data_IF_711085338473
#
_entry.id   IF_711085338473
#
_cell.length_a   1.000
_cell.length_b   1.000
_cell.length_c   1.000
_cell.angle_alpha   90.00
_cell.angle_beta   90.00
_cell.angle_gamma   90.00
#
_symmetry.space_group_name_H-M   'P 1'
#
loop_
_entity.id
_entity.type
_entity.pdbx_description
1 polymer ?
#
# COMPACT_ATOMS: atom_id res chain seq x y z
N UNK A 1 41.36 7.51 6.34
CA UNK A 1 40.61 6.78 4.94
C UNK A 1 39.92 6.93 4.20
N UNK A 2 39.95 7.89 3.19
CA UNK A 2 39.18 8.71 2.53
C UNK A 2 38.40 8.13 1.63
N UNK A 3 36.96 8.27 1.92
CA UNK A 3 35.52 7.91 1.00
C UNK A 3 36.13 8.30 0.14
N UNK A 4 36.75 9.22 -0.56
CA UNK A 4 37.30 9.10 -2.24
C UNK A 4 37.88 8.13 -2.84
N UNK A 5 38.20 7.52 -1.81
CA UNK A 5 39.60 6.30 -1.88
C UNK A 5 38.49 4.92 -2.51
N UNK A 6 37.79 4.62 -1.59
CA UNK A 6 36.84 3.69 -1.52
C UNK A 6 36.14 3.75 -3.07
N UNK A 7 35.65 4.65 -3.02
CA UNK A 7 34.42 4.33 -4.42
C UNK A 7 34.69 5.17 -5.71
N UNK A 8 36.25 6.09 -5.56
CA UNK A 8 37.01 5.57 -6.80
C UNK A 8 37.58 4.84 -7.33
N UNK A 9 37.73 3.45 -6.51
CA UNK A 9 38.04 2.20 -6.84
C UNK A 9 36.82 1.12 -7.28
N UNK A 10 35.41 1.80 -7.26
CA UNK A 10 34.09 0.68 -6.98
C UNK A 10 33.89 1.15 -8.21
N UNK A 11 34.44 2.52 -9.07
CA UNK A 11 33.53 2.97 -10.30
C UNK A 11 32.36 3.50 -10.24
N UNK A 12 32.67 3.85 -8.87
CA UNK A 12 30.51 4.05 -8.82
C UNK A 12 30.61 5.78 -8.60
N UNK A 13 32.01 6.31 -8.86
CA UNK A 13 31.54 8.00 -9.13
C UNK A 13 31.65 8.00 -10.89
N UNK A 14 31.94 7.16 -11.41
CA UNK A 14 31.46 7.18 -12.62
C UNK A 14 29.90 6.90 -12.94
N UNK A 15 29.72 5.87 -12.26
CA UNK A 15 27.83 5.26 -12.43
C UNK A 15 27.00 6.65 -12.15
N UNK A 16 27.49 7.19 -10.31
CA UNK A 16 26.88 8.31 -10.06
C UNK A 16 26.42 9.66 -10.95
N UNK A 17 28.18 9.93 -11.78
CA UNK A 17 27.89 10.74 -12.76
C UNK A 17 27.34 10.59 -13.89
N UNK A 18 26.92 9.56 -14.96
CA UNK A 18 26.66 8.89 -15.59
C UNK A 18 24.71 8.89 -15.00
N UNK A 19 24.31 8.43 -14.07
CA UNK A 19 23.49 8.47 -13.55
C UNK A 19 22.93 9.76 -13.39
N UNK A 20 23.32 11.11 -12.84
CA UNK A 20 23.30 12.10 -13.02
C UNK A 20 22.89 12.92 -14.12
N UNK A 21 23.78 12.95 -15.22
CA UNK A 21 23.99 13.07 -16.85
C UNK A 21 22.48 12.55 -17.30
N UNK A 22 22.47 11.31 -16.79
CA UNK A 22 20.71 10.99 -17.82
C UNK A 22 19.83 11.34 -16.63
N UNK A 23 19.36 11.85 -15.11
CA UNK A 23 18.68 12.54 -15.04
C UNK A 23 18.11 13.64 -15.36
N UNK A 24 19.24 14.73 -16.09
CA UNK A 24 19.46 16.00 -16.22
C UNK A 24 18.75 16.11 -17.86
N UNK A 25 18.50 15.01 -18.80
CA UNK A 25 18.58 15.02 -19.49
C UNK A 25 16.80 14.51 -19.95
N UNK A 26 16.38 13.49 -18.72
CA UNK A 26 15.29 12.52 -18.99
C UNK A 26 14.18 13.29 -18.01
N UNK A 27 14.36 14.12 -16.77
CA UNK A 27 13.43 15.08 -15.81
C UNK A 27 11.97 15.51 -16.51
N UNK A 28 12.55 15.64 -17.52
CA UNK A 28 10.91 16.23 -18.29
C UNK A 28 10.02 14.93 -18.29
N UNK A 29 10.93 13.90 -19.22
CA UNK A 29 9.84 12.35 -19.07
C UNK A 29 9.70 11.76 -18.05
N UNK A 30 9.97 11.91 -16.69
CA UNK A 30 10.16 11.59 -15.18
C UNK A 30 8.70 12.32 -14.86
N UNK A 31 8.63 13.76 -15.15
CA UNK A 31 7.48 14.26 -14.73
C UNK A 31 6.11 14.19 -15.85
N UNK A 32 6.32 13.96 -17.10
CA UNK A 32 5.35 13.60 -18.13
C UNK A 32 5.02 12.22 -17.41
N UNK A 33 5.91 11.02 -17.19
CA UNK A 33 5.10 10.08 -16.50
C UNK A 33 4.15 10.05 -15.35
N UNK A 34 4.62 10.83 -14.48
CA UNK A 34 4.13 11.35 -12.96
C UNK A 34 2.54 11.37 -13.34
N UNK A 35 2.41 12.83 -14.27
CA UNK A 35 1.10 13.11 -14.97
C UNK A 35 0.40 11.87 -15.35
N UNK A 36 0.86 11.00 -16.38
CA UNK A 36 0.35 10.19 -16.77
C UNK A 36 -0.25 9.34 -15.95
N UNK A 37 0.45 8.53 -14.94
CA UNK A 37 0.25 7.96 -13.58
C UNK A 37 -0.60 8.72 -12.91
N UNK A 38 -0.46 9.89 -12.95
CA UNK A 38 -2.08 10.63 -11.91
C UNK A 38 -3.43 10.20 -13.09
N UNK A 39 -3.31 10.37 -14.71
CA UNK A 39 -4.49 10.62 -15.09
C UNK A 39 -4.75 9.05 -14.91
N UNK A 40 -4.31 8.30 -15.17
CA UNK A 40 -4.15 6.92 -15.37
C UNK A 40 -5.02 6.23 -13.97
N UNK A 41 -4.81 6.72 -12.70
CA UNK A 41 -4.98 6.80 -11.53
C UNK A 41 -6.63 7.34 -11.23
N UNK A 42 -6.52 7.94 -11.73
CA UNK A 42 -7.98 9.34 -12.09
C UNK A 42 -8.92 8.03 -12.87
N UNK A 43 -8.99 7.70 -13.74
CA UNK A 43 -9.36 7.18 -14.76
C UNK A 43 -9.72 6.06 -14.27
N UNK A 44 -9.04 5.24 -13.55
CA UNK A 44 -9.16 3.60 -12.98
C UNK A 44 -10.03 3.73 -11.62
N UNK A 45 -10.44 4.93 -11.38
CA UNK A 45 -11.02 5.30 -9.95
C UNK A 45 -12.68 5.96 -10.63
N UNK A 46 -12.48 6.30 -11.66
CA UNK A 46 -13.96 6.96 -12.14
C UNK A 46 -14.32 5.29 -12.87
N UNK A 47 -13.68 4.46 -13.78
CA UNK A 47 -13.78 3.06 -14.05
C UNK A 47 -14.60 2.10 -12.65
N UNK A 48 -13.98 2.38 -11.96
CA UNK A 48 -14.62 1.64 -10.86
C UNK A 48 -15.86 1.90 -10.43
N UNK A 49 -16.12 3.67 -10.82
CA UNK A 49 -17.32 3.98 -10.17
C UNK A 49 -18.05 3.45 -11.29
N UNK A 50 -18.37 3.44 -12.42
CA UNK A 50 -18.75 3.42 -13.70
C UNK A 50 -19.11 1.98 -13.90
N UNK A 51 -18.22 1.05 -13.77
CA UNK A 51 -18.82 -0.36 -14.23
C UNK A 51 -18.19 -1.51 -13.69
N UNK A 52 -17.94 -1.16 -12.10
CA UNK A 52 -17.41 -1.95 -11.01
C UNK A 52 -16.93 -3.30 -11.42
N UNK A 53 -17.80 -4.09 -12.11
CA UNK A 53 -17.82 -5.44 -11.91
C UNK A 53 -17.00 -5.83 -13.45
N UNK A 54 -17.23 -5.09 -14.21
CA UNK A 54 -16.48 -5.18 -15.76
C UNK A 54 -15.29 -5.04 -15.44
N UNK A 55 -14.33 -3.69 -14.73
CA UNK A 55 -13.22 -3.50 -14.48
C UNK A 55 -12.75 -4.55 -13.66
N UNK A 56 -13.20 -5.14 -12.63
CA UNK A 56 -12.81 -6.14 -12.02
C UNK A 56 -12.41 -7.33 -12.70
N UNK A 57 -13.03 -7.93 -13.57
CA UNK A 57 -13.45 -8.63 -14.62
C UNK A 57 -12.04 -8.81 -15.56
N UNK A 58 -12.35 -7.24 -15.93
CA UNK A 58 -10.84 -6.60 -17.10
C UNK A 58 -9.66 -6.80 -16.64
N UNK A 59 -9.15 -6.52 -15.20
CA UNK A 59 -8.16 -6.53 -14.69
C UNK A 59 -7.68 -7.82 -14.32
N UNK A 60 -8.74 -8.58 -13.65
CA UNK A 60 -8.34 -10.12 -13.66
C UNK A 60 -8.14 -11.38 -14.54
N UNK A 61 -8.61 -10.68 -15.72
CA UNK A 61 -8.37 -11.33 -16.87
C UNK A 61 -7.64 -10.85 -17.89
N UNK A 62 -6.80 -9.79 -17.69
CA UNK A 62 -6.14 -9.14 -18.57
C UNK A 62 -5.19 -9.43 -17.67
N UNK A 63 -4.67 -9.74 -15.89
CA UNK A 63 -3.62 -9.85 -15.50
C UNK A 63 -3.36 -11.56 -15.68
N UNK A 64 -4.48 -12.32 -15.72
CA UNK A 64 -3.99 -13.35 -16.07
C UNK A 64 -3.76 -13.61 -17.34
N UNK A 65 -3.80 -13.23 -18.76
CA UNK A 65 -3.58 -12.88 -19.82
C UNK A 65 -1.90 -12.70 -19.83
N UNK A 66 -1.87 -11.73 -19.24
CA UNK A 66 -0.64 -10.82 -19.38
C UNK A 66 0.23 -11.95 -18.85
N UNK A 67 0.65 -12.22 -17.59
CA UNK A 67 1.01 -13.20 -16.59
C UNK A 67 1.34 -14.25 -17.94
N UNK A 68 0.21 -15.48 -18.28
CA UNK A 68 0.46 -16.26 -19.34
C UNK A 68 1.18 -16.05 -20.66
N UNK A 69 0.97 -15.00 -21.00
CA UNK A 69 1.59 -14.36 -22.07
C UNK A 69 2.95 -14.32 -22.04
N UNK A 70 3.49 -13.63 -21.01
CA UNK A 70 4.98 -12.92 -20.24
C UNK A 70 5.36 -14.50 -20.08
N UNK A 71 5.17 -15.66 -19.45
CA UNK A 71 5.73 -16.55 -19.19
C UNK A 71 5.86 -17.33 -20.49
N UNK A 72 4.96 -17.20 -21.35
CA UNK A 72 5.00 -18.27 -22.62
C UNK A 72 6.03 -17.50 -23.46
N UNK A 73 6.47 -16.33 -23.62
CA UNK A 73 7.44 -15.24 -24.50
C UNK A 73 8.88 -15.46 -23.68
N UNK A 74 9.02 -15.79 -22.19
CA UNK A 74 10.52 -16.11 -21.63
C UNK A 74 10.78 -17.37 -22.02
N UNK A 75 9.83 -18.53 -21.97
CA UNK A 75 9.59 -19.77 -22.65
C UNK A 75 10.53 -19.48 -23.73
N UNK A 76 9.67 -19.07 -25.22
CA UNK A 76 10.24 -19.13 -26.37
C UNK A 76 11.86 -17.88 -26.16
N UNK A 77 11.95 -17.33 -25.35
CA UNK A 77 13.08 -16.75 -25.38
C UNK A 77 14.28 -17.57 -25.41
N UNK A 78 13.87 -18.74 -24.26
CA UNK A 78 14.69 -19.58 -23.65
C UNK A 78 15.27 -20.42 -24.47
N UNK A 79 14.29 -21.21 -25.55
CA UNK A 79 14.23 -21.90 -26.48
C UNK A 79 14.91 -21.33 -27.68
N UNK A 80 15.17 -20.48 -27.87
CA UNK A 80 15.42 -19.60 -29.20
C UNK A 80 17.00 -19.38 -28.40
N UNK A 81 17.52 -18.96 -26.95
CA UNK A 81 18.83 -18.78 -27.02
C UNK A 81 19.49 -20.21 -26.92
N UNK A 82 19.12 -21.03 -26.38
CA UNK A 82 19.35 -22.66 -26.39
C UNK A 82 19.52 -22.83 -27.69
N UNK A 83 18.91 -22.72 -28.76
CA UNK A 83 19.19 -23.15 -29.74
C UNK A 83 20.50 -22.35 -30.64
N UNK A 84 20.73 -21.23 -30.55
CA UNK A 84 21.83 -20.41 -30.45
C UNK A 84 22.93 -20.55 -30.39
N UNK A 85 22.67 -21.24 -28.96
CA UNK A 85 24.24 -21.50 -28.03
C UNK A 85 24.99 -22.96 -28.28
N UNK A 86 24.31 -23.34 -28.97
CA UNK A 86 25.02 -25.09 -29.59
C UNK A 86 25.75 -24.96 -31.27
N UNK A 87 25.92 -23.54 -31.61
CA UNK A 87 26.77 -23.36 -32.93
C UNK A 87 27.85 -22.82 -32.90
N UNK A 88 28.47 -22.34 -31.60
CA UNK A 88 29.79 -20.66 -31.98
C UNK A 88 30.92 -21.32 -30.87
N UNK A 89 31.96 -20.80 -30.96
CA UNK A 89 32.87 -20.71 -30.40
C UNK A 89 33.55 -20.61 -28.90
N UNK A 90 34.10 -21.16 -28.02
CA UNK A 90 34.39 -21.04 -26.14
C UNK A 90 34.29 -19.81 -26.13
N UNK A 91 35.02 -19.09 -26.09
CA UNK A 91 34.89 -17.51 -25.66
C UNK A 91 33.52 -17.10 -25.42
N UNK A 92 32.42 -17.20 -27.19
CA UNK A 92 31.55 -16.47 -26.65
C UNK A 92 30.33 -17.42 -26.09
N UNK A 93 30.92 -18.65 -26.35
CA UNK A 93 30.17 -19.68 -25.63
C UNK A 93 30.01 -19.49 -24.01
N UNK A 94 30.91 -19.04 -23.39
CA UNK A 94 30.43 -18.42 -21.72
C UNK A 94 29.68 -17.35 -21.45
N UNK A 95 29.33 -16.48 -22.05
CA UNK A 95 28.44 -15.11 -22.32
C UNK A 95 27.37 -15.78 -22.91
N UNK A 96 27.33 -16.70 -23.71
CA UNK A 96 25.73 -16.93 -24.22
C UNK A 96 25.42 -18.09 -23.31
N UNK A 97 26.10 -19.03 -22.83
CA UNK A 97 26.01 -19.97 -21.73
C UNK A 97 24.93 -19.35 -20.36
N UNK A 98 26.21 -18.33 -19.72
CA UNK A 98 25.29 -17.26 -18.96
C UNK A 98 23.63 -16.61 -19.09
N UNK A 99 23.90 -16.26 -20.32
CA UNK A 99 22.60 -15.51 -20.96
C UNK A 99 21.35 -16.54 -20.93
N UNK A 100 21.83 -17.23 -21.22
CA UNK A 100 20.93 -18.96 -21.36
C UNK A 100 20.22 -19.19 -20.00
N UNK A 101 21.17 -19.76 -19.48
CA UNK A 101 20.84 -20.17 -18.01
C UNK A 101 20.16 -18.80 -16.99
N UNK A 102 20.13 -17.45 -17.48
CA UNK A 102 19.72 -16.42 -16.85
C UNK A 102 17.71 -16.08 -17.45
N UNK A 103 17.81 -16.70 -18.43
CA UNK A 103 16.30 -17.07 -19.31
C UNK A 103 15.41 -17.98 -19.36
N UNK A 104 16.37 -18.98 -18.47
CA UNK A 104 16.00 -20.56 -17.88
C UNK A 104 15.38 -20.02 -15.91
N UNK A 105 16.11 -19.62 -15.51
CA UNK A 105 15.74 -18.87 -14.22
C UNK A 105 14.73 -18.19 -13.92
N UNK A 106 14.29 -17.07 -15.12
CA UNK A 106 13.35 -15.91 -15.22
C UNK A 106 12.06 -16.71 -15.55
N UNK A 107 12.57 -18.16 -16.53
CA UNK A 107 10.99 -18.19 -16.88
C UNK A 107 10.56 -19.45 -15.75
N UNK A 108 11.34 -20.34 -15.28
CA UNK A 108 10.68 -21.39 -14.00
C UNK A 108 10.16 -20.11 -13.03
N UNK A 109 10.88 -19.12 -12.40
CA UNK A 109 9.86 -18.30 -11.50
C UNK A 109 8.68 -17.83 -12.09
N UNK A 110 9.27 -17.13 -13.25
CA UNK A 110 7.49 -16.65 -13.78
C UNK A 110 6.84 -17.73 -13.90
N UNK A 111 6.90 -18.98 -14.45
CA UNK A 111 5.97 -20.21 -14.18
C UNK A 111 4.93 -20.40 -13.03
N UNK A 112 6.24 -20.32 -11.70
CA UNK A 112 5.17 -20.37 -9.97
C UNK A 112 4.53 -19.17 -10.00
N UNK A 113 5.10 -18.02 -10.50
CA UNK A 113 4.30 -16.93 -9.82
C UNK A 113 3.02 -16.69 -11.24
N UNK A 114 2.90 -17.29 -12.27
CA UNK A 114 1.59 -17.19 -12.91
C UNK A 114 0.25 -18.41 -12.19
N UNK A 115 1.34 -19.45 -12.08
CA UNK A 115 0.35 -20.52 -11.18
C UNK A 115 -0.27 -20.00 -10.08
N UNK A 116 0.71 -19.49 -8.99
CA UNK A 116 0.15 -18.45 -8.31
C UNK A 116 -0.90 -18.02 -8.10
N UNK A 117 -0.93 -16.98 -8.94
CA UNK A 117 -1.55 -16.10 -9.65
C UNK A 117 -2.97 -16.66 -9.68
N UNK A 118 -3.13 -17.12 -10.58
CA UNK A 118 -4.47 -18.23 -11.17
C UNK A 118 -5.01 -18.91 -10.03
N UNK A 119 -4.36 -19.54 -9.49
CA UNK A 119 -5.01 -19.96 -8.06
C UNK A 119 -5.76 -19.34 -7.45
N UNK A 120 -4.79 -18.21 -6.78
CA UNK A 120 -5.78 -17.19 -6.04
C UNK A 120 -6.93 -16.71 -6.85
N UNK A 121 -6.25 -16.44 -8.11
CA UNK A 121 -7.56 -15.58 -8.52
C UNK A 121 -8.74 -17.00 -8.61
N UNK A 122 -8.87 -18.35 -9.08
CA UNK A 122 -9.68 -19.18 -8.74
C UNK A 122 -10.10 -19.12 -7.54
N UNK A 123 -9.76 -19.18 -6.35
CA UNK A 123 -9.96 -19.26 -4.84
C UNK A 123 -10.91 -17.89 -4.62
N UNK A 124 -10.27 -16.74 -5.42
CA UNK A 124 -11.03 -15.47 -5.19
C UNK A 124 -12.77 -15.70 -5.64
N UNK A 125 -12.33 -16.37 -6.56
CA UNK A 125 -14.11 -16.74 -7.60
C UNK A 125 -15.31 -16.54 -6.86
N UNK A 126 -15.29 -17.47 -5.52
CA UNK A 126 -16.49 -17.83 -5.19
C UNK A 126 -16.81 -16.35 -4.07
N UNK A 127 -16.25 -15.24 -3.87
CA UNK A 127 -16.29 -14.30 -2.96
C UNK A 127 -16.18 -12.63 -3.37
N UNK A 128 -16.09 -13.19 -4.75
CA UNK A 128 -15.69 -11.55 -6.19
C UNK A 128 -17.66 -10.89 -6.26
N UNK A 129 -18.43 -12.03 -6.23
CA UNK A 129 -20.00 -11.26 -6.13
C UNK A 129 -19.92 -9.92 -4.54
N UNK A 130 -19.40 -10.65 -4.01
CA UNK A 130 -20.15 -9.63 -2.72
C UNK A 130 -18.97 -8.76 -2.59
N UNK A 131 -17.45 -8.47 -3.17
CA UNK A 131 -17.13 -7.79 -2.95
C UNK A 131 -16.98 -6.26 -4.26
N UNK A 132 -17.87 -6.61 -5.56
CA UNK A 132 -18.27 -6.01 -6.48
C UNK A 132 -19.90 -5.37 -6.03
N UNK A 133 -20.28 -6.01 -5.05
CA UNK A 133 -21.20 -5.27 -4.40
C UNK A 133 -20.91 -4.31 -3.47
N UNK A 134 -19.84 -4.19 -2.51
CA UNK A 134 -19.12 -3.39 -2.02
C UNK A 134 -18.47 -2.49 -2.90
N UNK A 135 -18.00 -2.78 -3.62
CA UNK A 135 -17.70 -1.86 -4.64
C UNK A 135 -18.49 -1.17 -5.26
N UNK A 136 -19.56 -1.68 -5.35
CA UNK A 136 -20.54 -0.48 -6.50
C UNK A 136 -21.52 -0.17 -5.09
N UNK A 137 -21.40 -0.07 -4.08
CA UNK A 137 -21.71 0.75 -2.97
C UNK A 137 -21.19 1.91 -2.57
N UNK A 138 -19.42 1.57 -3.06
CA UNK A 138 -18.50 2.72 -2.53
C UNK A 138 -18.40 3.51 -3.56
N UNK A 139 -18.90 3.08 -4.82
CA UNK A 139 -19.00 3.41 -6.33
C UNK A 139 -19.79 4.59 -6.11
N UNK A 140 -21.27 4.29 -5.54
CA UNK A 140 -22.09 5.68 -5.14
C UNK A 140 -21.87 6.58 -4.37
N UNK A 141 -21.15 6.26 -3.23
CA UNK A 141 -21.01 6.81 -1.95
C UNK A 141 -20.34 7.81 -2.66
N UNK A 142 -18.66 7.59 -3.29
CA UNK A 142 -17.73 8.53 -4.05
C UNK A 142 -18.76 9.06 -5.06
N UNK A 143 -19.01 8.82 -5.69
CA UNK A 143 -19.88 9.35 -7.00
C UNK A 143 -20.86 10.78 -6.59
N UNK A 144 -21.59 10.58 -5.39
CA UNK A 144 -22.17 11.35 -4.84
C UNK A 144 -21.37 12.09 -4.33
N UNK A 145 -20.09 11.92 -3.93
CA UNK A 145 -19.54 13.28 -3.24
C UNK A 145 -18.08 13.30 -3.81
N UNK A 146 -18.30 14.20 -5.04
CA UNK A 146 -16.81 14.30 -6.13
C UNK A 146 -16.11 14.60 -5.19
N UNK A 147 -15.35 15.81 -4.59
CA UNK A 147 -14.61 16.33 -3.81
C UNK A 147 -14.00 15.23 -2.62
N UNK A 148 -14.19 14.00 -2.57
CA UNK A 148 -13.37 12.82 -2.15
C UNK A 148 -12.20 12.58 -2.97
N UNK A 149 -12.53 12.57 -4.19
CA UNK A 149 -11.29 12.58 -4.99
C UNK A 149 -10.06 13.53 -5.28
N UNK A 150 -10.71 14.76 -4.92
CA UNK A 150 -9.61 15.61 -4.20
C UNK A 150 -8.83 15.33 -2.93
N UNK A 151 -9.29 14.66 -1.84
CA UNK A 151 -8.47 14.46 -1.05
C UNK A 151 -6.94 13.48 -0.69
N UNK A 152 -6.82 13.04 -1.91
CA UNK A 152 -6.23 12.04 -1.65
C UNK A 152 -4.72 13.29 -2.19
N UNK A 153 -4.98 14.37 -3.09
CA UNK A 153 -4.11 15.22 -4.13
C UNK A 153 -3.55 15.65 -1.82
N UNK A 154 -4.39 16.52 -1.55
CA UNK A 154 -4.64 17.68 -0.54
C UNK A 154 -3.35 16.56 0.59
N UNK A 155 -3.55 15.72 0.96
CA UNK A 155 -2.86 14.46 1.56
C UNK A 155 -1.39 14.38 1.02
N UNK A 156 -1.43 14.15 0.19
CA UNK A 156 0.16 14.34 -0.50
C UNK A 156 0.40 15.11 -0.27
N UNK A 157 0.24 16.70 -0.80
CA UNK A 157 0.78 17.78 -0.55
C UNK A 157 1.37 17.82 0.79
N UNK A 158 0.74 17.14 1.92
CA UNK A 158 0.79 17.69 3.10
C UNK A 158 1.91 16.83 3.71
N UNK A 159 1.74 15.18 2.99
CA UNK A 159 3.20 14.32 3.50
C UNK A 159 3.91 14.44 2.49
N UNK A 160 4.21 15.56 1.26
CA UNK A 160 5.62 16.07 0.70
C UNK A 160 6.02 17.26 1.38
N UNK A 161 4.90 17.91 2.20
CA UNK A 161 5.66 18.97 2.76
C UNK A 161 6.10 18.92 4.33
N UNK A 162 5.96 17.78 5.17
CA UNK A 162 5.98 17.24 5.80
C UNK A 162 7.76 16.47 5.71
N UNK A 163 7.96 15.74 4.32
CA UNK A 163 8.98 15.16 4.01
C UNK A 163 10.11 15.89 4.07
N UNK A 164 9.67 17.70 3.32
CA UNK A 164 10.35 18.92 3.18
C UNK A 164 11.00 19.08 4.32
N UNK A 165 9.99 19.40 5.44
CA UNK A 165 10.64 19.70 6.63
C UNK A 165 11.41 19.11 7.22
N UNK A 166 11.24 17.62 7.22
CA UNK A 166 12.12 16.62 7.67
C UNK A 166 13.45 16.66 7.37
N UNK A 167 13.75 16.67 6.53
CA UNK A 167 14.59 16.77 5.51
C UNK A 167 15.50 18.17 5.50
N UNK A 168 14.66 19.66 5.75
CA UNK A 168 15.67 20.72 5.88
C UNK A 168 15.87 20.23 7.18
N UNK A 169 15.38 20.24 8.26
CA UNK A 169 15.58 19.69 9.72
C UNK A 169 17.19 19.14 9.90
N UNK A 170 16.89 18.00 9.60
CA UNK A 170 17.93 16.82 9.42
C UNK A 170 19.13 17.41 8.56
N UNK A 171 19.16 18.62 7.41
CA UNK A 171 20.06 19.42 6.77
C UNK A 171 21.09 20.08 7.94
N UNK A 172 19.79 20.69 8.59
CA UNK A 172 20.61 21.78 9.87
C UNK A 172 21.33 21.10 11.22
N UNK A 173 20.39 20.08 11.38
CA UNK A 173 20.88 19.12 12.47
C UNK A 173 22.55 18.65 12.25
N UNK A 174 22.24 18.02 11.03
CA UNK A 174 24.11 17.34 10.35
C UNK A 174 24.48 18.82 10.07
N UNK A 175 24.49 20.12 9.89
CA UNK A 175 25.73 21.12 9.92
C UNK A 175 25.82 21.63 11.48
N UNK A 176 25.07 21.64 12.45
CA UNK A 176 25.45 21.52 13.75
C UNK A 176 26.10 20.67 14.04
N UNK A 177 27.61 21.16 14.42
CA UNK A 177 28.78 20.82 15.27
C UNK A 177 29.87 21.55 15.55
N UNK A 178 30.09 21.16 16.89
CA UNK A 178 31.87 21.77 16.97
C UNK A 178 32.65 21.35 16.70
N UNK A 179 33.32 22.42 16.22
CA UNK A 179 34.88 22.07 15.48
C UNK A 179 35.87 22.01 16.80
N UNK A 180 36.34 20.49 16.56
CA UNK A 180 37.61 20.13 17.56
C UNK A 180 38.70 19.79 17.06
N UNK A 181 40.07 20.64 16.98
CA UNK A 181 41.14 20.41 16.88
C UNK A 181 42.03 19.02 16.84
N UNK A 182 42.38 18.31 16.07
CA UNK A 182 42.50 16.85 16.48
C UNK A 182 44.02 16.65 16.33
N UNK A 183 44.46 17.67 15.48
CA UNK A 183 45.65 17.94 14.68
C UNK A 183 46.12 18.99 14.45
N UNK A 184 47.34 20.05 14.31
CA UNK A 184 47.91 21.23 13.22
C UNK A 184 47.24 21.18 11.87
N UNK A 185 46.07 21.78 11.62
CA UNK A 185 45.18 21.48 10.36
C UNK A 185 44.47 20.71 10.34
N UNK A 186 43.78 19.46 11.45
CA UNK A 186 42.81 18.79 11.04
C UNK A 186 41.47 19.18 11.92
N UNK A 187 40.53 19.38 11.46
CA UNK A 187 39.43 19.48 12.32
C UNK A 187 37.88 18.47 11.95
N UNK A 188 38.08 17.87 13.47
CA UNK A 188 36.50 16.99 13.24
C UNK A 188 35.83 17.59 13.94
N UNK A 189 34.48 17.42 13.13
CA UNK A 189 32.98 17.76 13.71
C UNK A 189 32.69 16.79 14.67
N UNK A 190 32.84 17.06 16.27
CA UNK A 190 32.57 16.41 17.53
C UNK A 190 30.95 16.90 17.44
N UNK A 191 29.77 15.67 17.31
CA UNK A 191 28.56 15.69 17.74
C UNK A 191 28.32 15.27 19.03
N UNK A 192 27.79 16.37 19.73
CA UNK A 192 27.12 16.51 21.30
C UNK A 192 26.22 15.32 21.39
N UNK A 193 25.48 14.76 22.63
CA UNK A 193 24.80 13.98 23.06
C UNK A 193 23.46 15.05 22.55
N UNK A 194 23.20 16.23 22.62
CA UNK A 194 21.77 16.67 22.15
C UNK A 194 21.59 16.75 21.11
N UNK A 195 22.68 16.60 20.05
CA UNK A 195 22.03 16.34 18.62
C UNK A 195 22.00 14.89 18.39
N UNK A 196 22.15 13.74 19.00
CA UNK A 196 22.08 12.64 18.76
C UNK A 196 20.62 12.49 19.32
N UNK A 197 20.45 13.46 19.99
CA UNK A 197 19.03 12.72 20.72
C UNK A 197 17.87 13.86 19.57
N UNK A 198 18.48 14.94 19.49
CA UNK A 198 17.39 15.69 18.46
C UNK A 198 17.47 15.02 16.95
N UNK A 199 18.29 14.31 16.46
CA UNK A 199 17.87 13.48 15.58
C UNK A 199 17.01 12.22 15.17
N UNK A 200 17.01 11.75 16.78
CA UNK A 200 15.96 10.68 16.87
C UNK A 200 14.69 10.90 17.08
N UNK A 201 14.89 12.47 17.76
CA UNK A 201 13.20 13.14 17.92
C UNK A 201 13.25 13.45 16.49
N UNK A 202 13.84 14.61 16.14
CA UNK A 202 13.38 14.28 14.46
C UNK A 202 12.84 13.62 14.12
N UNK A 203 13.31 12.44 13.52
CA UNK A 203 12.86 11.45 13.10
C UNK A 203 10.94 10.83 13.41
N UNK A 204 11.10 10.77 14.84
CA UNK A 204 10.16 10.32 15.83
C UNK A 204 8.81 11.35 15.31
N UNK A 205 9.25 12.60 15.51
CA UNK A 205 8.45 13.48 14.69
C UNK A 205 7.51 13.53 13.54
N UNK A 206 8.52 12.96 12.89
CA UNK A 206 8.11 13.15 11.19
C UNK A 206 6.98 11.63 11.13
N UNK A 207 7.59 10.91 11.65
CA UNK A 207 6.86 9.39 11.41
C UNK A 207 5.58 9.78 12.07
N UNK A 208 5.07 10.30 13.38
CA UNK A 208 4.46 10.77 14.17
C UNK A 208 3.12 11.44 12.92
N UNK A 209 3.85 12.66 12.62
CA UNK A 209 3.00 13.34 11.45
C UNK A 209 2.87 12.85 10.10
N UNK A 210 3.16 11.39 10.30
CA UNK A 210 3.18 11.10 8.79
C UNK A 210 1.61 10.28 8.91
N UNK A 211 2.04 9.68 9.75
CA UNK A 211 0.55 8.60 10.58
C UNK A 211 -0.44 9.42 10.95
N UNK A 212 -0.38 10.67 11.34
CA UNK A 212 -1.49 12.05 11.67
C UNK A 212 -2.35 12.43 10.70
N UNK A 213 -1.48 12.82 9.50
CA UNK A 213 -1.78 13.06 8.59
C UNK A 213 -2.51 11.78 7.76
N UNK A 214 -2.55 10.77 7.61
CA UNK A 214 -2.79 9.77 7.27
C UNK A 214 -4.45 9.33 8.08
N UNK A 215 -4.15 9.49 9.31
CA UNK A 215 -5.47 9.23 10.24
C UNK A 215 -6.24 10.27 9.30
N UNK A 216 -6.19 11.49 9.70
CA UNK A 216 -6.78 12.19 9.53
C UNK A 216 -7.65 12.46 7.66
N UNK A 217 -6.87 11.98 7.16
CA UNK A 217 -7.54 11.42 5.97
C UNK A 217 -8.45 10.44 6.17
N UNK A 218 -8.43 9.45 6.78
CA UNK A 218 -9.20 8.33 7.25
C UNK A 218 -10.52 8.49 8.14
N UNK A 219 -10.20 9.76 8.81
CA UNK A 219 -11.43 10.10 9.73
C UNK A 219 -12.12 11.10 8.65
N UNK A 220 -12.08 11.77 7.89
CA UNK A 220 -12.47 12.57 6.72
C UNK A 220 -13.29 11.74 5.85
N UNK A 221 -13.09 10.75 5.63
CA UNK A 221 -13.58 9.43 3.96
C UNK A 221 -14.33 8.89 5.10
N UNK A 222 -13.59 8.16 6.36
CA UNK A 222 -15.03 7.49 7.16
C UNK A 222 -16.56 8.52 7.32
N UNK A 223 -15.99 9.72 8.16
CA UNK A 223 -17.06 11.20 8.29
C UNK A 223 -18.15 11.02 7.11
N UNK A 224 -17.37 11.04 6.18
CA UNK A 224 -18.16 11.30 5.01
C UNK A 224 -19.30 9.97 4.23
N UNK A 225 -18.55 9.07 4.36
CA UNK A 225 -19.26 7.92 4.17
C UNK A 225 -19.99 7.02 4.96
N UNK A 226 -19.89 7.67 6.28
CA UNK A 226 -20.67 6.97 7.03
C UNK A 226 -22.03 7.47 6.91
N UNK A 227 -21.70 9.06 7.11
CA UNK A 227 -22.81 10.10 6.97
C UNK A 227 -23.79 9.97 5.59
N UNK A 228 -23.03 9.20 4.79
CA UNK A 228 -23.71 9.08 3.15
C UNK A 228 -24.34 8.23 3.37
N UNK A 229 -23.82 6.55 3.99
CA UNK A 229 -24.70 5.30 4.20
C UNK A 229 -26.04 5.92 5.47
N UNK A 230 -25.92 6.08 6.93
CA UNK A 230 -26.80 6.36 7.11
C UNK A 230 -27.74 8.07 6.80
N UNK A 231 -27.62 8.65 5.99
CA UNK A 231 -29.04 9.20 5.48
C UNK A 231 -30.11 8.57 4.16
N UNK A 232 -30.96 8.93 4.53
CA UNK A 232 -32.02 8.44 3.92
C UNK A 232 -32.11 9.33 2.86
N UNK A 233 -32.17 10.31 2.59
CA UNK A 233 -31.86 11.27 1.55
C UNK A 233 -31.40 11.74 0.93
N UNK A 234 -30.52 10.94 0.24
CA UNK A 234 -28.66 11.20 -0.61
C UNK A 234 -28.77 12.81 -0.97
N UNK A 235 -30.15 13.39 -1.28
CA UNK A 235 -30.30 15.12 -1.97
C UNK A 235 -30.36 16.01 -1.02
N UNK A 236 -29.99 15.30 0.54
CA UNK A 236 -29.79 16.38 1.45
C UNK A 236 -28.70 16.62 2.27
N UNK A 237 -27.94 15.73 1.66
CA UNK A 237 -25.94 15.88 1.67
C UNK A 237 -25.43 17.24 1.56
N UNK A 238 -25.36 18.23 2.32
CA UNK A 238 -24.82 18.98 1.89
C UNK A 238 -23.45 18.84 2.26
N UNK A 239 -22.70 18.70 1.30
CA UNK A 239 -20.95 18.69 1.39
C UNK A 239 -20.17 17.93 2.31
N UNK A 240 -20.98 16.68 2.57
CA UNK A 240 -20.22 15.75 3.38
C UNK A 240 -18.75 16.23 3.71
N UNK A 241 -17.86 16.34 2.85
CA UNK A 241 -16.52 16.31 3.42
C UNK A 241 -15.98 17.94 4.17
N UNK A 242 -16.56 18.93 3.87
CA UNK A 242 -16.58 19.85 4.52
C UNK A 242 -17.42 19.72 5.93
N UNK A 243 -18.15 18.76 5.72
CA UNK A 243 -18.86 18.30 7.48
C UNK A 243 -17.85 17.53 7.89
N UNK A 244 -17.35 16.47 7.38
CA UNK A 244 -16.23 15.77 7.56
C UNK A 244 -15.00 16.29 8.04
N UNK A 245 -14.69 17.21 7.65
CA UNK A 245 -13.32 17.79 7.59
C UNK A 245 -13.50 18.89 9.11
N UNK A 246 -14.61 19.72 9.23
CA UNK A 246 -15.35 20.56 10.27
C UNK A 246 -15.27 19.34 11.82
N UNK A 247 -15.65 18.31 11.52
CA UNK A 247 -16.19 17.37 12.62
C UNK A 247 -14.40 16.92 13.06
N UNK A 248 -14.11 16.45 12.17
CA UNK A 248 -12.47 16.20 12.70
C UNK A 248 -11.66 16.79 13.01
N UNK A 249 -11.78 18.53 12.51
CA UNK A 249 -10.59 19.99 13.30
C UNK A 249 -11.69 20.19 14.63
N UNK A 250 -13.03 19.91 14.90
CA UNK A 250 -13.72 20.68 15.62
C UNK A 250 -13.91 19.04 17.13
N UNK A 251 -13.78 18.07 16.87
CA UNK A 251 -13.91 17.41 17.77
C UNK A 251 -13.00 15.92 18.04
N UNK A 252 -12.59 15.43 16.62
CA UNK A 252 -11.78 14.41 16.68
C UNK A 252 -10.62 14.19 16.32
N UNK A 253 -9.44 15.57 16.51
CA UNK A 253 -8.10 15.70 16.31
C UNK A 253 -7.44 15.18 17.50
N UNK A 254 -7.71 14.75 18.67
CA UNK A 254 -7.51 14.37 19.97
C UNK A 254 -7.49 12.93 19.86
N UNK A 255 -8.45 12.32 19.12
CA UNK A 255 -8.40 11.10 18.88
C UNK A 255 -7.35 9.93 17.86
N UNK A 256 -7.48 10.75 16.81
CA UNK A 256 -6.64 10.78 15.30
C UNK A 256 -4.93 11.17 16.29
N UNK A 257 -4.94 12.40 17.11
CA UNK A 257 -3.59 12.24 17.33
C UNK A 257 -2.57 11.30 18.79
N UNK A 258 -3.72 10.85 19.28
CA UNK A 258 -3.42 9.50 20.22
C UNK A 258 -3.19 8.27 19.16
N UNK A 259 -4.53 7.70 18.48
CA UNK A 259 -3.79 6.65 17.31
C UNK A 259 -2.77 6.70 16.93
N UNK A 260 -2.53 7.92 16.16
CA UNK A 260 -1.32 7.97 15.42
C UNK A 260 0.10 7.83 16.21
N UNK A 261 0.03 8.54 17.45
CA UNK A 261 1.36 8.48 18.24
C UNK A 261 1.56 6.84 19.01
N UNK A 262 0.53 5.99 19.18
CA UNK A 262 0.87 4.61 19.42
C UNK A 262 1.61 4.00 18.25
N UNK A 263 0.83 4.55 16.87
CA UNK A 263 1.53 3.51 15.95
C UNK A 263 3.26 3.99 15.69
N UNK A 264 3.72 5.33 15.94
CA UNK A 264 4.42 5.70 15.63
C UNK A 264 5.73 5.42 16.96
N UNK A 265 5.21 5.13 17.85
CA UNK A 265 5.96 4.87 19.07
C UNK A 265 6.56 3.70 18.85
N UNK A 266 5.69 2.15 18.15
CA UNK A 266 6.04 1.34 17.75
C UNK A 266 6.92 1.62 16.42
N UNK A 267 6.87 2.17 15.23
CA UNK A 267 7.43 2.52 14.35
C UNK A 267 9.26 2.84 14.41
N UNK A 268 9.05 3.92 15.42
CA UNK A 268 10.69 4.55 16.26
C UNK A 268 11.01 3.26 16.79
N UNK A 269 10.37 2.18 17.70
CA UNK A 269 11.19 1.29 18.25
C UNK A 269 11.47 0.21 17.03
N UNK A 270 10.52 -0.27 16.00
CA UNK A 270 10.98 -1.12 14.94
C UNK A 270 12.75 -0.37 13.99
N UNK A 271 12.48 0.97 14.35
CA UNK A 271 13.88 1.73 13.58
C UNK A 271 14.85 2.03 14.12
N UNK A 272 14.95 1.60 15.76
CA UNK A 272 15.76 1.78 16.70
C UNK A 272 16.17 0.19 16.48
N UNK A 273 15.29 -0.70 16.68
CA UNK A 273 15.87 -2.43 16.53
C UNK A 273 16.52 -3.07 15.22
N UNK A 274 16.09 -1.95 14.03
CA UNK A 274 16.80 -2.08 12.84
C UNK A 274 18.39 -1.84 12.59
N UNK A 275 18.50 -0.08 13.52
CA UNK A 275 19.65 0.02 13.83
C UNK A 275 20.75 -0.99 14.43
N UNK A 276 20.16 -1.42 15.70
CA UNK A 276 20.34 -1.86 16.48
C UNK A 276 21.67 -3.86 15.72
N UNK A 277 20.31 -3.58 14.93
CA UNK A 277 20.49 -5.31 14.38
C UNK A 277 21.40 -5.19 13.71
N UNK A 278 21.50 -4.32 12.66
CA UNK A 278 22.84 -4.01 12.15
C UNK A 278 24.25 -3.81 12.42
N UNK A 279 24.18 -3.03 13.78
CA UNK A 279 25.02 -2.79 14.80
C UNK A 279 25.61 -4.31 14.71
N UNK A 280 24.84 -5.27 15.72
CA UNK A 280 25.41 -6.21 16.35
C UNK A 280 25.73 -7.45 15.27
N UNK A 281 24.87 -7.43 14.01
CA UNK A 281 25.32 -8.46 13.10
C UNK A 281 26.59 -8.27 12.87
N UNK A 282 27.53 -7.07 12.98
CA UNK A 282 28.79 -6.57 12.33
C UNK A 282 29.96 -7.04 13.23
N UNK A 283 29.12 -7.23 14.92
CA UNK A 283 30.38 -7.23 15.98
C UNK A 283 30.01 -8.55 17.21
N UNK A 284 28.58 -9.20 17.01
CA UNK A 284 28.35 -10.09 17.70
C UNK A 284 28.21 -11.74 17.08
N UNK A 285 27.75 -12.50 18.23
CA UNK A 285 27.46 -13.96 17.74
C UNK A 285 26.25 -14.14 16.77
N UNK A 286 26.12 -15.25 16.39
CA UNK A 286 24.57 -15.65 15.87
C UNK A 286 23.54 -15.39 16.93
N UNK A 287 22.94 -16.02 18.22
CA UNK A 287 22.46 -15.44 18.71
C UNK A 287 21.44 -14.41 19.19
N UNK A 288 22.57 -13.38 19.15
CA UNK A 288 21.87 -11.95 19.59
C UNK A 288 21.33 -11.60 18.39
N UNK A 289 21.90 -11.96 16.98
CA UNK A 289 21.25 -11.60 15.82
C UNK A 289 20.08 -12.37 15.73
N UNK A 290 19.59 -13.31 16.04
CA UNK A 290 18.38 -14.44 15.65
C UNK A 290 17.13 -13.60 16.86
N UNK A 291 17.58 -13.03 18.18
CA UNK A 291 16.50 -12.40 18.61
C UNK A 291 16.83 -11.21 18.26
N UNK A 292 17.48 -9.84 17.61
CA UNK A 292 16.86 -9.12 17.43
C UNK A 292 16.10 -9.48 15.98
N UNK A 293 16.71 -9.97 15.49
CA UNK A 293 15.83 -10.47 13.86
C UNK A 293 14.35 -10.95 14.20
N UNK A 294 14.00 -11.96 15.59
CA UNK A 294 12.92 -12.65 16.04
C UNK A 294 11.94 -10.69 16.47
N UNK A 295 12.59 -10.14 17.73
CA UNK A 295 12.13 -8.91 17.79
C UNK A 295 11.44 -8.13 17.14
N UNK A 296 12.01 -8.14 15.45
CA UNK A 296 12.04 -7.04 14.29
C UNK A 296 11.09 -7.73 13.58
N UNK A 297 10.70 -8.89 13.87
CA UNK A 297 9.25 -9.62 13.37
C UNK A 297 7.86 -9.40 13.79
N UNK A 298 8.39 -9.52 15.53
CA UNK A 298 7.15 -9.06 16.64
C UNK A 298 6.90 -7.68 16.48
N UNK A 299 7.54 -6.82 16.17
CA UNK A 299 7.03 -5.21 16.15
C UNK A 299 7.06 -4.73 15.10
N UNK A 300 7.23 -5.61 13.61
CA UNK A 300 6.46 -5.40 12.45
C UNK A 300 4.92 -6.28 12.39
N UNK A 301 4.73 -7.32 13.17
CA UNK A 301 3.29 -7.64 13.52
C UNK A 301 2.76 -6.93 14.10
N UNK A 302 3.41 -6.28 15.21
CA UNK A 302 2.60 -5.29 16.16
C UNK A 302 2.24 -3.80 15.89
N UNK A 303 3.01 -3.32 14.17
CA UNK A 303 2.52 -2.23 13.90
C UNK A 303 1.71 -2.51 12.86
N UNK A 304 1.61 -3.48 12.24
CA UNK A 304 0.51 -4.06 11.13
C UNK A 304 -1.27 -4.08 12.17
N UNK A 305 -0.67 -5.03 13.19
CA UNK A 305 -1.93 -5.10 13.88
C UNK A 305 -2.60 -3.61 14.54
N UNK A 306 -1.79 -2.53 14.67
CA UNK A 306 -2.24 -1.42 15.71
C UNK A 306 -2.37 -0.40 14.22
N UNK A 307 -2.00 -0.56 12.91
CA UNK A 307 -2.82 0.17 11.53
C UNK A 307 -4.05 -0.26 11.80
N UNK A 308 -4.40 -1.87 11.05
CA UNK A 308 -5.60 -2.13 11.10
C UNK A 308 -6.51 -1.89 12.15
N UNK A 309 -6.32 -2.47 13.31
CA UNK A 309 -7.28 -1.66 14.84
C UNK A 309 -7.44 -0.02 15.02
N UNK A 310 -6.54 0.93 14.86
CA UNK A 310 -6.50 2.07 14.45
C UNK A 310 -7.69 2.85 13.92
N UNK A 311 -6.96 1.98 11.93
CA UNK A 311 -8.11 2.50 10.88
C UNK A 311 -9.33 2.13 11.23
N UNK A 312 -9.61 1.05 11.52
CA UNK A 312 -10.88 0.64 12.12
C UNK A 312 -11.85 1.23 12.83
N UNK A 313 -11.05 1.69 14.05
CA UNK A 313 -11.38 2.46 15.45
C UNK A 313 -11.55 4.01 14.63
N UNK A 314 -11.26 4.21 14.31
CA UNK A 314 -11.97 5.92 13.30
C UNK A 314 -13.00 6.15 12.64
N UNK A 315 -13.37 4.42 12.10
CA UNK A 315 -14.45 4.38 11.05
C UNK A 315 -15.60 4.72 12.53
N UNK A 316 -15.35 3.52 13.39
CA UNK A 316 -16.28 3.57 14.70
C UNK A 316 -16.41 4.96 15.22
N UNK A 317 -15.24 5.87 15.33
CA UNK A 317 -15.45 6.81 16.29
C UNK A 317 -16.80 7.87 15.27
N UNK A 318 -16.19 7.71 13.86
CA UNK A 318 -17.55 8.82 13.13
C UNK A 318 -18.86 8.04 12.89
N UNK A 319 -19.08 6.98 13.26
CA UNK A 319 -20.48 6.54 13.31
C UNK A 319 -21.10 7.12 14.69
N UNK A 320 -20.04 6.55 15.80
CA UNK A 320 -20.42 6.91 17.18
C UNK A 320 -20.42 7.72 17.80
N UNK A 321 -19.05 8.47 17.35
CA UNK A 321 -18.92 9.53 18.33
C UNK A 321 -18.01 9.09 19.69
N UNK A 322 -17.47 7.44 19.86
CA UNK A 322 -16.91 7.06 20.65
C UNK A 322 -15.49 8.18 21.17
N UNK A 323 -14.89 7.70 22.18
CA UNK A 323 -13.81 7.29 22.13
C UNK A 323 -12.56 6.63 21.87
N UNK A 324 -11.07 6.97 21.11
CA UNK A 324 -10.00 5.83 20.53
C UNK A 324 -10.50 4.44 21.49
N UNK A 325 -10.30 4.03 22.37
CA UNK A 325 -9.65 3.05 22.79
C UNK A 325 -11.21 2.27 23.15
N UNK A 326 -12.37 3.03 23.24
CA UNK A 326 -14.53 2.37 23.13
C UNK A 326 -14.30 1.65 21.61
N UNK A 327 -14.04 3.09 20.70
CA UNK A 327 -14.38 2.68 19.22
C UNK A 327 -13.31 1.44 18.95
N UNK A 328 -12.04 1.24 19.49
CA UNK A 328 -11.01 0.01 18.79
C UNK A 328 -11.95 -0.60 19.57
N UNK A 329 -12.29 -1.21 20.55
CA UNK A 329 -12.60 -2.63 21.35
C UNK A 329 -14.07 -3.13 20.64
N UNK A 330 -15.12 -1.85 19.98
CA UNK A 330 -16.37 -2.05 19.08
C UNK A 330 -15.56 -2.41 17.84
N UNK A 331 -14.73 -1.92 17.36
CA UNK A 331 -14.57 -2.66 15.64
C UNK A 331 -13.97 -3.93 15.73
N UNK A 332 -13.31 -4.02 17.21
CA UNK A 332 -12.66 -4.99 17.24
C UNK A 332 -13.60 -6.10 17.64
N UNK A 333 -14.82 -6.19 18.11
CA UNK A 333 -15.84 -6.91 18.45
C UNK A 333 -16.31 -7.63 17.26
N UNK A 334 -17.11 -6.32 16.85
CA UNK A 334 -17.74 -6.40 15.47
C UNK A 334 -16.96 -7.15 14.39
N UNK A 335 -15.74 -7.24 13.85
CA UNK A 335 -14.47 -7.76 12.95
C UNK A 335 -14.82 -9.10 13.29
N UNK A 336 -14.50 -9.22 14.78
CA UNK A 336 -13.84 -10.73 15.55
C UNK A 336 -15.47 -11.68 15.45
N UNK A 337 -16.70 -10.96 15.44
CA UNK A 337 -17.75 -11.99 15.42
C UNK A 337 -17.56 -12.79 14.09
N UNK A 338 -17.31 -11.89 13.19
CA UNK A 338 -17.79 -13.00 11.40
C UNK A 338 -15.79 -13.07 10.81
N UNK A 339 -15.08 -13.53 11.45
CA UNK A 339 -13.50 -12.92 11.84
C UNK A 339 -13.31 -13.79 10.33
N UNK A 340 -13.37 -14.93 10.02
CA UNK A 340 -13.32 -15.54 8.64
C UNK A 340 -13.78 -14.77 7.26
N UNK A 341 -15.18 -14.33 7.70
CA UNK A 341 -15.84 -13.64 6.71
C UNK A 341 -15.04 -12.52 6.30
N UNK A 342 -15.24 -11.21 6.91
CA UNK A 342 -14.87 -10.53 6.85
C UNK A 342 -13.29 -10.42 6.48
N UNK A 343 -12.44 -11.40 7.11
CA UNK A 343 -10.78 -11.23 6.76
C UNK A 343 -11.02 -11.64 5.31
N UNK A 344 -11.74 -12.78 4.38
CA UNK A 344 -11.81 -13.23 3.69
C UNK A 344 -12.62 -12.23 2.40
N UNK A 345 -13.04 -10.86 2.77
CA UNK A 345 -13.68 -10.11 2.03
C UNK A 345 -12.96 -8.85 1.46
N UNK A 346 -12.28 -8.32 3.23
CA UNK A 346 -11.55 -7.60 3.25
C UNK A 346 -10.25 -8.02 1.89
N UNK A 347 -9.66 -8.93 1.89
CA UNK A 347 -8.19 -9.74 1.47
C UNK A 347 -8.35 -9.53 0.31
N UNK A 348 -9.66 -10.00 -0.49
CA UNK A 348 -10.10 -10.07 -2.03
C UNK A 348 -10.41 -8.91 -2.34
N UNK A 349 -10.88 -8.00 -1.62
CA UNK A 349 -10.99 -6.76 -1.70
C UNK A 349 -9.70 -5.67 -2.50
N UNK A 350 -8.46 -5.95 -0.95
CA UNK A 350 -7.27 -5.59 -0.77
C UNK A 350 -6.48 -5.60 -2.35
N UNK A 351 -6.76 -7.37 -2.62
CA UNK A 351 -6.30 -7.85 -3.69
C UNK A 351 -6.43 -7.37 -5.08
N UNK A 352 -7.62 -6.83 -5.14
CA UNK A 352 -8.60 -6.36 -6.62
C UNK A 352 -7.85 -4.87 -6.61
N UNK A 353 -7.22 -4.28 -5.32
CA UNK A 353 -6.88 -2.89 -5.29
C UNK A 353 -5.37 -2.79 -5.61
N UNK A 354 -5.10 -3.73 -5.43
CA UNK A 354 -3.54 -4.02 -5.63
C UNK A 354 -3.13 -4.41 -6.74
N UNK A 355 -4.10 -5.17 -7.56
CA UNK A 355 -3.80 -5.04 -9.08
C UNK A 355 -4.00 -4.07 -9.79
N UNK A 356 -5.05 -3.50 -9.06
CA UNK A 356 -5.06 -2.01 -10.03
C UNK A 356 -4.06 -0.92 -9.70
N UNK A 357 -3.24 -1.07 -8.37
CA UNK A 357 -1.80 -0.22 -8.58
C UNK A 357 -0.82 -1.00 -9.62
N UNK A 358 -0.76 -2.28 -9.49
CA UNK A 358 0.11 -2.68 -10.56
C UNK A 358 -0.16 -2.67 -12.19
N UNK A 359 -1.67 -2.76 -12.72
CA UNK A 359 -2.03 -2.20 -13.92
C UNK A 359 -1.11 -0.75 -14.16
N UNK A 360 -1.66 0.57 -13.31
CA UNK A 360 -0.90 1.76 -13.62
C UNK A 360 0.49 1.47 -13.56
N UNK A 361 1.14 0.99 -13.05
CA UNK A 361 3.05 0.92 -12.78
C UNK A 361 3.60 -0.42 -13.56
N UNK A 362 2.43 -1.03 -14.13
CA UNK A 362 2.80 -1.83 -15.45
C UNK A 362 2.95 -0.66 -16.88
N UNK A 363 1.60 -0.16 -16.57
CA UNK A 363 1.27 0.72 -18.08
C UNK A 363 2.37 2.19 -17.97
N UNK A 364 2.42 2.55 -16.89
CA UNK A 364 3.51 3.82 -17.38
C UNK A 364 5.11 3.14 -17.04
N UNK A 365 5.17 2.62 -16.69
CA UNK A 365 6.22 1.58 -17.29
C UNK A 365 6.82 1.73 -18.56
N UNK A 366 5.83 0.95 -19.48
CA UNK A 366 5.57 0.63 -20.52
C UNK A 366 5.55 1.52 -21.89
N UNK A 367 5.06 2.83 -20.99
CA UNK A 367 4.67 3.90 -22.23
C UNK A 367 6.27 4.23 -21.92
N UNK A 368 7.01 4.67 -20.43
CA UNK A 368 8.41 5.21 -20.20
C UNK A 368 9.30 4.59 -20.88
N UNK A 369 9.14 3.32 -21.34
CA UNK A 369 10.41 2.25 -21.84
C UNK A 369 10.27 2.89 -23.46
N UNK A 370 9.27 3.21 -24.25
CA UNK A 370 8.56 3.97 -25.37
C UNK A 370 9.56 5.30 -25.11
N UNK A 371 9.05 6.00 -24.47
CA UNK A 371 9.74 7.26 -24.38
C UNK A 371 10.94 7.66 -24.25
N UNK A 372 11.63 6.57 -23.44
CA UNK A 372 12.94 6.74 -22.65
C UNK A 372 13.73 6.59 -24.24
N UNK A 373 13.38 5.31 -24.61
CA UNK A 373 14.60 4.30 -25.76
C UNK A 373 14.45 5.37 -27.10
N UNK A 374 13.62 5.92 -27.21
CA UNK A 374 13.85 7.14 -28.20
C UNK A 374 14.85 8.35 -28.04
N UNK A 375 15.48 8.59 -26.83
CA UNK A 375 16.51 9.45 -26.80
C UNK A 375 17.39 8.64 -26.80
N UNK A 376 18.33 9.31 -27.78
CA UNK A 376 19.52 9.15 -27.80
C UNK A 376 20.30 9.57 -26.61
N UNK A 377 21.82 8.97 -26.08
CA UNK A 377 22.65 9.38 -25.01
C UNK A 377 22.32 8.86 -23.63
N UNK A 378 21.39 8.30 -23.82
CA UNK A 378 20.86 7.52 -22.17
C UNK A 378 22.10 6.50 -21.99
N UNK A 379 22.70 6.22 -20.76
CA UNK A 379 23.36 5.08 -20.94
C UNK A 379 22.63 4.30 -19.93
N UNK A 380 21.67 4.48 -18.68
CA UNK A 380 21.34 3.39 -17.59
C UNK A 380 19.89 4.02 -17.89
N UNK A 381 19.00 3.54 -18.86
CA UNK A 381 17.67 3.58 -19.00
C UNK A 381 16.59 2.70 -17.74
N UNK A 382 17.10 1.88 -17.15
CA UNK A 382 16.67 1.10 -16.48
C UNK A 382 17.00 2.14 -14.82
N UNK A 383 17.14 3.00 -14.44
CA UNK A 383 17.33 3.82 -13.45
C UNK A 383 16.25 4.96 -13.60
N UNK A 384 15.96 5.93 -14.93
CA UNK A 384 15.31 7.08 -14.78
C UNK A 384 13.45 6.15 -14.82
N UNK A 385 13.31 4.52 -15.25
CA UNK A 385 12.13 3.34 -15.27
C UNK A 385 11.78 3.29 -14.45
N UNK A 386 12.83 3.13 -13.58
CA UNK A 386 12.46 2.06 -11.97
C UNK A 386 11.82 3.64 -11.09
N UNK A 387 12.51 4.85 -11.30
CA UNK A 387 12.10 5.91 -10.75
C UNK A 387 11.05 6.65 -10.62
N UNK A 388 10.88 6.82 -12.03
CA UNK A 388 9.09 6.28 -12.74
C UNK A 388 7.69 5.84 -12.19
N UNK A 389 8.61 4.25 -12.00
CA UNK A 389 7.38 3.38 -11.94
C UNK A 389 7.39 3.13 -10.49
N UNK A 390 8.57 3.61 -9.96
CA UNK A 390 8.33 4.01 -7.85
C UNK A 390 7.24 5.37 -7.68
N UNK A 391 7.39 6.33 -8.45
CA UNK A 391 6.38 7.53 -8.37
C UNK A 391 4.75 7.13 -8.96
N UNK A 392 4.69 6.21 -9.67
CA UNK A 392 3.67 5.40 -10.51
C UNK A 392 2.49 5.28 -9.34
N UNK A 393 3.91 4.20 -8.13
CA UNK A 393 3.05 3.44 -7.21
C UNK A 393 2.44 4.44 -6.31
N UNK A 394 3.63 5.37 -5.58
CA UNK A 394 2.55 5.97 -4.76
C UNK A 394 1.34 7.09 -5.11
N UNK A 395 1.89 7.04 -6.35
CA UNK A 395 0.17 8.11 -6.95
C UNK A 395 -0.67 7.42 -7.03
N UNK A 396 -0.50 6.13 -7.39
CA UNK A 396 -1.25 5.33 -7.31
C UNK A 396 -2.32 4.43 -6.02
N UNK A 397 -1.20 3.90 -5.50
CA UNK A 397 -1.04 4.04 -3.86
C UNK A 397 -2.24 4.62 -3.19
N UNK A 398 -1.95 6.21 -3.44
CA UNK A 398 -2.64 7.75 -2.72
C UNK A 398 -4.16 7.37 -3.03
N UNK A 399 -4.60 7.66 -4.75
CA UNK A 399 -5.48 7.51 -5.17
C UNK A 399 -6.73 6.26 -4.39
N UNK A 400 -6.16 4.94 -4.77
CA UNK A 400 -6.81 3.75 -4.68
C UNK A 400 -7.08 4.08 -2.94
N UNK A 401 -6.03 4.38 -2.31
CA UNK A 401 -6.58 4.20 -0.79
C UNK A 401 -7.65 5.04 -0.33
N UNK A 402 -8.34 5.58 -1.26
CA UNK A 402 -9.33 6.67 -1.41
C UNK A 402 -10.62 5.25 -0.60
N UNK A 403 -10.59 4.70 -2.33
CA UNK A 403 -11.25 3.91 -2.28
C UNK A 403 -11.31 2.28 -1.23
N UNK A 404 -10.24 2.14 -1.01
CA UNK A 404 -10.22 1.19 0.26
C UNK A 404 -11.07 1.75 1.37
N UNK A 405 -10.67 2.73 1.60
CA UNK A 405 -11.06 3.13 3.18
C UNK A 405 -12.74 3.78 3.21
N UNK A 406 -13.09 4.01 1.94
CA UNK A 406 -14.21 3.54 1.14
C UNK A 406 -15.50 2.79 1.39
N UNK A 407 -14.38 1.41 0.59
CA UNK A 407 -15.32 0.27 0.95
C UNK A 407 -15.08 -0.41 2.49
N UNK A 408 -14.31 0.01 3.38
CA UNK A 408 -14.05 -0.50 4.50
C UNK A 408 -14.90 -0.05 5.67
N UNK A 409 -15.25 1.99 5.11
CA UNK A 409 -16.22 2.53 6.00
C UNK A 409 -17.50 1.50 5.61
N UNK A 410 -18.50 1.74 4.34
CA UNK A 410 -19.17 1.01 4.18
C UNK A 410 -19.48 -0.62 4.35
N UNK A 411 -18.23 -1.33 4.55
CA UNK A 411 -18.50 -2.43 5.21
C UNK A 411 -18.85 -2.34 6.86
N UNK A 412 -18.15 -1.73 7.45
CA UNK A 412 -18.39 -1.64 8.92
C UNK A 412 -19.67 -0.96 9.25
N UNK A 413 -20.32 0.40 8.27
CA UNK A 413 -21.46 0.20 8.44
C UNK A 413 -22.86 -0.35 8.41
N UNK A 414 -22.28 -1.06 7.50
CA UNK A 414 -22.96 -2.47 6.84
C UNK A 414 -23.51 -3.37 8.23
N UNK A 415 -22.06 -3.54 8.72
CA UNK A 415 -22.11 -4.25 10.07
C UNK A 415 -22.96 -4.23 11.40
N UNK A 416 -23.13 -2.94 11.62
CA UNK A 416 -23.62 -1.93 12.54
C UNK A 416 -25.08 -1.61 12.01
N UNK A 417 -25.48 -1.82 10.96
CA UNK A 417 -26.64 -1.79 10.33
C UNK A 417 -27.33 -2.92 10.24
N UNK A 418 -26.62 -4.03 10.29
CA UNK A 418 -26.99 -5.01 10.65
C UNK A 418 -27.52 -5.67 12.25
N UNK A 419 -26.21 -5.13 13.13
CA UNK A 419 -26.81 -5.30 14.69
C UNK A 419 -27.74 -4.45 15.10
N UNK A 420 -27.86 -3.36 14.57
CA UNK A 420 -28.27 -2.09 15.29
C UNK A 420 -30.54 -2.09 15.15
N UNK A 421 -30.28 -2.70 13.49
CA UNK A 421 -31.86 -2.30 12.93
C UNK A 421 -31.94 -3.99 12.30
N UNK A 422 -33.72 -4.05 12.79
CA UNK A 422 -34.19 -5.67 12.49
C UNK A 422 -35.44 -5.55 11.15
N UNK A 423 -34.77 -4.94 10.28
CA UNK A 423 -35.70 -4.55 9.10
C UNK A 423 -37.55 -4.56 9.14
N UNK A 424 -37.50 -4.36 10.52
CA UNK A 424 -38.83 -4.54 10.62
C UNK A 424 -39.75 -2.89 11.61
N UNK A 425 -39.53 -3.00 12.38
CA UNK A 425 -39.52 -2.26 13.33
C UNK A 425 -38.63 -0.54 13.21
N UNK A 426 -37.15 -0.76 12.83
CA UNK A 426 -36.06 -0.12 12.32
C UNK A 426 -35.60 -0.26 11.02
N UNK A 427 -35.80 0.15 9.88
CA UNK A 427 -35.59 -0.71 8.41
C UNK A 427 -34.26 -0.24 8.38
N UNK A 428 -33.45 -1.10 7.81
CA UNK A 428 -31.93 -0.96 7.27
C UNK A 428 -31.88 0.12 6.38
N UNK A 429 -30.79 0.66 6.56
CA UNK A 429 -30.05 2.14 5.66
C UNK A 429 -29.60 1.51 4.61
N UNK A 430 -29.31 0.26 4.76
CA UNK A 430 -28.59 -0.76 3.51
C UNK A 430 -29.25 -0.67 2.03
N UNK A 431 -28.56 -1.06 0.76
CA UNK A 431 -29.23 -0.88 0.20
C UNK A 431 -30.06 -2.18 -0.55
N UNK A 432 -31.40 -2.47 -1.04
CA UNK A 432 -31.53 -4.08 -1.34
C UNK A 432 -30.49 -4.89 -2.30
N UNK A 433 -29.87 -4.18 -3.09
CA UNK A 433 -28.61 -5.31 -3.83
C UNK A 433 -27.84 -5.69 -2.43
N UNK A 434 -26.99 -4.59 -1.62
CA UNK A 434 -26.69 -5.54 -0.98
C UNK A 434 -26.73 -6.52 0.27
N UNK A 435 -28.33 -6.18 0.79
CA UNK A 435 -29.41 -7.06 1.45
C UNK A 435 -29.67 -8.31 1.18
N UNK A 436 -29.78 -8.34 -0.34
CA UNK A 436 -30.29 -9.68 -0.85
C UNK A 436 -29.30 -10.23 -1.14
N UNK A 437 -27.99 -9.63 -1.15
CA UNK A 437 -26.63 -10.40 -1.62
C UNK A 437 -26.16 -11.08 -0.40
N UNK A 438 -26.66 -10.29 0.54
CA UNK A 438 -25.39 -10.99 2.22
C UNK A 438 -26.67 -12.21 2.60
N UNK A 439 -28.01 -12.14 2.56
CA UNK A 439 -28.69 -13.25 2.89
C UNK A 439 -28.55 -14.27 2.07
N UNK A 440 -28.21 -14.22 0.45
CA UNK A 440 -27.56 -15.07 -0.62
C UNK A 440 -26.30 -15.79 0.12
N UNK A 441 -25.19 -14.82 0.50
CA UNK A 441 -24.40 -15.29 0.95
C UNK A 441 -24.50 -16.25 1.95
N UNK A 442 -25.37 -15.81 2.80
CA UNK A 442 -25.80 -16.41 4.30
C UNK A 442 -25.57 -18.08 4.11
N UNK A 443 -27.10 -17.74 3.09
CA UNK A 443 -27.51 -19.59 2.79
C UNK A 443 -26.41 -20.30 2.18
N UNK A 444 -25.81 -19.66 1.16
CA UNK A 444 -24.62 -20.73 0.34
C UNK A 444 -23.69 -20.97 1.70
N UNK A 445 -23.54 -19.90 2.92
CA UNK A 445 -22.18 -20.73 3.49
C UNK A 445 -22.57 -21.81 4.60
N UNK A 446 -24.22 -21.77 4.84
CA UNK A 446 -24.75 -22.37 5.44
C UNK A 446 -25.23 -24.14 4.47
N UNK A 447 -25.34 -23.58 3.61
CA UNK A 447 -25.35 -25.07 2.82
C UNK A 447 -23.60 -25.45 2.06
N UNK A 448 -22.63 -24.75 2.25
CA UNK A 448 -21.54 -25.56 2.04
C UNK A 448 -21.16 -25.92 3.36
N UNK A 449 -21.45 -25.94 4.67
CA UNK A 449 -20.92 -27.10 5.67
C UNK A 449 -21.46 -28.20 5.60
N UNK A 450 -20.70 -28.99 5.60
CA UNK A 450 -21.38 -30.68 5.24
C UNK A 450 -22.15 -30.69 6.79
N UNK A 451 -22.88 -31.71 6.44
CA UNK A 451 -23.61 -32.18 7.72
C UNK A 451 -23.01 -33.03 8.46
N UNK A 452 -22.20 -32.36 9.28
CA UNK A 452 -21.37 -32.69 10.53
C UNK A 452 -22.41 -32.62 11.52
N UNK A 453 -23.16 -32.06 12.08
CA UNK A 453 -23.71 -32.22 13.03
C UNK A 453 -25.76 -32.94 12.75
N UNK A 454 -25.76 -33.16 11.83
CA UNK A 454 -27.25 -34.14 11.84
C UNK A 454 -26.79 -35.58 12.37
N UNK A 455 -25.69 -35.75 12.69
CA UNK A 455 -25.32 -37.11 13.18
C UNK A 455 -25.25 -37.23 14.39
N UNK A 456 -24.82 -35.92 15.35
CA UNK A 456 -24.92 -36.05 16.98
C UNK A 456 -26.43 -35.76 17.46
N UNK A 457 -27.16 -35.45 16.70
CA UNK A 457 -28.83 -35.83 17.40
C UNK A 457 -29.59 -36.95 17.48
N UNK A 458 -29.27 -37.75 16.29
CA UNK A 458 -29.44 -38.98 16.29
C UNK A 458 -28.75 -40.17 17.63
N UNK A 459 -27.42 -39.81 17.52
CA UNK A 459 -27.21 -40.65 19.05
C UNK A 459 -27.65 -40.59 20.15
N UNK A 460 -28.10 -39.50 20.47
CA UNK A 460 -28.80 -39.28 21.28
C UNK A 460 -30.40 -39.14 21.68
N UNK A 461 -30.99 -40.10 21.11
CA UNK A 461 -32.26 -40.13 21.15
C UNK A 461 -32.19 -42.05 21.24
#
# INVERSE_FOLDING_TARGET
FSTETFLGKTGLNDFFGEVSEDFERCWPEILYLCIISLAFSIVIMVLFRLLVGVVIWIVLVGIALASTLGTAYLWILWHQSRASSSTEEAIVGSIKVQKTDTYLTLAIIASILTLCLLLIILVLRKRLKLVIQLFKEAGKAIGSMPLLLVQPLWTFACIAATISCWLYFTLWIESAGHKKKVRDDFYIFEKDTTIVFTRWYNIFVTLWLIQFIIGCQHMVIAGAVSSWYFTRAKTRLNSPILFGLYNLLRYHLGSVSFGSFIIAVVQLARVILMTLNTYVRAHEGRCVSCITSCCQCCLYCLENILKFITRNAYIEITIHGYNFCRAGRRAFEVLASNALRVATINSVGDFVLFLGKVLIVVSVVLIGIELIQKKEGILHAWVPLTLSGLFAYFISHCFLSVYEMAIDTIFICFCEDCDANDGLSRPYYMSKDLMEFVESSNESVLKSKPEAWSTKASAAS
#
